data_IF_271825493670
#
_entry.id   IF_271825493670
#
_cell.length_a   1.000
_cell.length_b   1.000
_cell.length_c   1.000
_cell.angle_alpha   90.00
_cell.angle_beta   90.00
_cell.angle_gamma   90.00
#
_symmetry.space_group_name_H-M   'P 1'
#
loop_
_entity.id
_entity.type
_entity.pdbx_description
1 polymer ?
#
# COMPACT_ATOMS: atom_id res chain seq x y z
N UNK A 1 -1.20 -15.94 -17.77
CA UNK A 1 0.27 -15.91 -17.77
C UNK A 1 -0.08 -15.00 -16.56
N UNK A 2 0.04 -14.73 -15.28
CA UNK A 2 0.16 -14.10 -14.41
C UNK A 2 1.30 -13.23 -13.86
N UNK A 3 1.16 -12.06 -14.19
CA UNK A 3 2.50 -11.11 -13.82
C UNK A 3 1.94 -10.73 -13.07
N UNK A 4 2.82 -9.99 -12.04
CA UNK A 4 2.75 -8.87 -10.57
C UNK A 4 3.73 -7.99 -10.06
N UNK A 5 3.54 -7.01 -10.12
CA UNK A 5 4.15 -5.98 -8.75
C UNK A 5 3.64 -6.09 -7.71
N UNK A 6 4.64 -6.22 -7.37
CA UNK A 6 4.98 -5.99 -5.52
C UNK A 6 5.44 -4.58 -5.34
N UNK A 7 4.75 -3.35 -5.08
CA UNK A 7 4.78 -2.31 -4.91
C UNK A 7 4.78 -1.50 -3.48
N UNK A 8 6.12 -1.21 -3.06
CA UNK A 8 6.79 -0.92 -1.49
C UNK A 8 7.06 0.60 -1.24
N UNK A 9 6.46 1.32 -0.29
CA UNK A 9 6.71 2.37 0.21
C UNK A 9 7.93 1.81 1.01
N UNK A 10 8.73 2.79 1.58
CA UNK A 10 10.11 2.82 2.30
C UNK A 10 10.69 4.01 3.13
N UNK A 11 10.79 4.15 4.06
CA UNK A 11 11.33 5.70 5.11
C UNK A 11 12.00 5.01 6.21
N UNK A 12 13.10 4.89 5.71
CA UNK A 12 13.90 4.29 7.29
C UNK A 12 13.76 2.81 8.13
N UNK A 13 13.50 2.32 6.96
CA UNK A 13 13.63 0.72 7.08
C UNK A 13 14.28 -0.43 6.69
N UNK A 14 15.69 -0.10 6.93
CA UNK A 14 16.98 -0.53 6.68
C UNK A 14 17.01 -1.87 7.54
N UNK A 15 16.60 -1.72 8.45
CA UNK A 15 16.44 -3.20 9.20
C UNK A 15 15.27 -4.05 8.93
N UNK A 16 14.41 -3.79 7.83
CA UNK A 16 13.38 -4.80 7.38
C UNK A 16 13.52 -4.88 5.82
N UNK A 17 13.81 -3.95 4.98
CA UNK A 17 13.41 -3.84 3.82
C UNK A 17 14.19 -5.14 3.07
N UNK A 18 15.34 -5.18 3.17
CA UNK A 18 16.14 -6.93 2.84
C UNK A 18 15.07 -7.78 3.10
N UNK A 19 14.80 -8.61 4.13
CA UNK A 19 14.06 -9.36 4.32
C UNK A 19 12.84 -9.00 3.66
N UNK A 20 11.85 -7.71 3.38
CA UNK A 20 10.61 -7.89 2.77
C UNK A 20 10.40 -8.51 1.07
N UNK A 21 12.10 -7.72 0.40
CA UNK A 21 12.32 -7.82 -0.77
C UNK A 21 12.26 -9.48 -0.75
N UNK A 22 13.27 -10.38 -0.10
CA UNK A 22 13.49 -11.73 0.06
C UNK A 22 12.29 -12.49 0.30
N UNK A 23 11.02 -12.11 1.02
CA UNK A 23 10.04 -12.65 1.23
C UNK A 23 9.08 -12.59 0.05
N UNK A 24 8.92 -11.06 -0.45
CA UNK A 24 8.33 -11.55 -1.84
C UNK A 24 8.48 -12.01 -3.29
N UNK A 25 10.22 -12.02 -3.28
CA UNK A 25 10.77 -13.48 -3.66
C UNK A 25 10.35 -15.08 -3.87
N UNK A 26 10.49 -14.73 -2.60
CA UNK A 26 10.15 -16.29 -1.95
C UNK A 26 8.45 -17.16 -2.03
N UNK A 27 8.17 -15.82 -1.40
CA UNK A 27 6.63 -15.83 -0.72
C UNK A 27 5.76 -15.73 -2.17
N UNK A 28 6.09 -14.75 -3.02
CA UNK A 28 5.11 -14.06 -3.79
C UNK A 28 5.78 -14.73 -5.37
N UNK A 29 6.63 -14.96 -5.48
CA UNK A 29 7.39 -15.21 -7.09
C UNK A 29 7.27 -16.67 -7.48
N UNK A 30 6.82 -17.45 -6.71
CA UNK A 30 6.37 -18.95 -6.92
C UNK A 30 4.79 -19.25 -7.29
N UNK A 31 3.97 -17.66 -6.81
CA UNK A 31 2.28 -17.59 -7.40
C UNK A 31 2.16 -16.93 -8.90
N UNK A 32 3.21 -16.74 -9.52
CA UNK A 32 3.31 -15.84 -10.68
C UNK A 32 4.10 -16.35 -11.48
N UNK A 33 3.74 -15.98 -12.77
CA UNK A 33 4.80 -16.17 -13.63
C UNK A 33 6.29 -15.18 -14.26
N UNK A 34 5.42 -13.88 -13.46
CA UNK A 34 6.26 -12.80 -13.75
C UNK A 34 6.19 -11.55 -13.14
N UNK A 35 7.46 -11.63 -12.06
CA UNK A 35 6.75 -11.36 -10.65
C UNK A 35 8.27 -9.53 -10.99
N UNK A 36 7.79 -8.73 -10.77
CA UNK A 36 8.46 -7.94 -10.30
C UNK A 36 8.40 -6.50 -8.93
N UNK A 37 9.05 -5.99 -8.45
CA UNK A 37 9.35 -5.57 -6.93
C UNK A 37 10.08 -4.50 -7.36
N UNK A 38 8.75 -3.11 -7.00
CA UNK A 38 9.32 -1.97 -6.59
C UNK A 38 9.60 -1.20 -5.45
N UNK A 39 10.69 -0.39 -4.87
CA UNK A 39 10.63 -0.11 -3.87
C UNK A 39 10.93 1.10 -3.45
N UNK A 40 9.56 2.22 -3.83
CA UNK A 40 9.94 3.87 -3.37
C UNK A 40 10.73 4.11 -2.13
N UNK A 41 11.75 4.89 -2.15
CA UNK A 41 13.12 5.18 -0.85
C UNK A 41 12.27 6.58 -0.66
N UNK A 42 11.45 6.82 0.15
CA UNK A 42 10.58 8.38 0.24
C UNK A 42 12.07 9.25 1.28
N UNK A 43 13.50 9.24 0.01
CA UNK A 43 14.53 10.28 1.45
C UNK A 43 14.93 9.82 2.26
N UNK A 44 14.97 8.25 2.67
CA UNK A 44 15.51 7.74 3.94
C UNK A 44 17.21 8.56 4.24
N UNK A 45 17.02 8.43 5.48
CA UNK A 45 18.07 8.89 6.37
C UNK A 45 19.43 8.02 6.69
N UNK A 46 18.89 6.42 6.74
CA UNK A 46 19.88 4.90 7.18
C UNK A 46 19.93 4.49 5.96
N UNK A 47 20.14 3.43 5.88
CA UNK A 47 21.02 2.89 4.51
C UNK A 47 19.91 2.43 3.61
N UNK A 48 18.79 2.34 3.98
CA UNK A 48 17.46 1.81 2.90
C UNK A 48 17.57 1.97 1.88
N UNK A 49 17.98 2.94 1.03
CA UNK A 49 18.23 3.27 -0.32
C UNK A 49 19.41 2.65 -0.70
N UNK A 50 20.38 2.19 -0.30
CA UNK A 50 21.51 1.52 0.10
C UNK A 50 21.34 0.29 -0.77
N UNK A 51 20.69 -0.70 0.48
CA UNK A 51 20.43 -1.76 0.51
C UNK A 51 19.09 -2.00 -0.32
N UNK A 52 18.67 -1.42 -0.81
CA UNK A 52 17.56 -1.62 -2.19
C UNK A 52 17.80 -1.40 -3.64
N UNK A 53 19.07 -0.61 -3.63
CA UNK A 53 20.03 -0.24 -4.59
C UNK A 53 21.22 -1.51 -5.01
N UNK A 54 21.28 -2.41 -3.87
CA UNK A 54 22.48 -3.65 -3.65
C UNK A 54 20.84 -4.75 -4.25
N UNK A 55 20.04 -4.64 -3.39
CA UNK A 55 19.22 -5.45 -4.19
C UNK A 55 18.80 -5.77 -4.96
N UNK A 56 18.47 -4.74 -6.29
CA UNK A 56 18.61 -4.65 -7.25
C UNK A 56 19.50 -4.48 -8.50
N UNK A 57 20.83 -4.15 -8.17
CA UNK A 57 22.15 -4.68 -9.05
C UNK A 57 21.70 -6.51 -8.60
N UNK A 58 21.98 -7.24 -7.96
CA UNK A 58 21.44 -8.53 -7.76
C UNK A 58 20.45 -9.37 -8.55
N UNK A 59 19.52 -8.55 -8.71
CA UNK A 59 18.04 -9.25 -9.01
C UNK A 59 16.98 -8.18 -9.80
N UNK A 60 17.48 -8.59 -11.59
CA UNK A 60 16.67 -7.50 -12.52
C UNK A 60 15.31 -7.46 -12.18
N UNK A 61 14.76 -8.47 -11.27
CA UNK A 61 13.34 -8.31 -11.25
C UNK A 61 12.87 -6.57 -9.81
N UNK A 62 13.96 -6.49 -9.15
CA UNK A 62 14.32 -5.95 -7.95
C UNK A 62 14.41 -4.35 -8.81
N UNK A 63 13.52 -3.26 -8.29
CA UNK A 63 13.73 -1.83 -8.93
C UNK A 63 13.26 -0.97 -7.63
N UNK A 64 14.29 0.15 -7.63
CA UNK A 64 14.53 1.40 -6.53
C UNK A 64 13.89 2.77 -7.76
N UNK A 65 12.92 3.05 -6.91
CA UNK A 65 12.67 4.25 -7.05
C UNK A 65 12.86 5.60 -6.18
N UNK A 66 13.65 6.36 -5.98
CA UNK A 66 14.14 7.15 -5.18
C UNK A 66 13.60 8.44 -5.19
N UNK A 67 13.55 9.35 -3.41
CA UNK A 67 13.38 10.56 -3.65
C UNK A 67 14.17 11.48 -3.31
N UNK A 68 15.04 12.11 -3.73
CA UNK A 68 16.19 12.96 -2.68
C UNK A 68 15.95 13.43 -1.09
N UNK A 69 13.85 13.84 -0.97
CA UNK A 69 13.68 14.43 0.32
C UNK A 69 12.51 13.38 0.37
N UNK A 70 12.01 13.45 1.79
CA UNK A 70 11.08 12.75 2.23
C UNK A 70 9.48 13.76 1.56
N UNK A 71 8.69 12.91 0.66
CA UNK A 71 7.72 13.48 0.51
C UNK A 71 6.15 12.85 0.94
N UNK A 72 6.60 11.92 2.13
CA UNK A 72 5.32 11.27 2.82
C UNK A 72 4.79 10.28 1.85
N UNK A 73 4.31 9.49 3.04
CA UNK A 73 3.64 7.79 2.75
C UNK A 73 2.67 8.04 1.46
N UNK A 74 2.18 9.25 1.41
CA UNK A 74 0.86 8.69 0.43
C UNK A 74 1.72 9.32 -1.23
N UNK A 75 2.80 9.31 -1.14
CA UNK A 75 3.31 9.89 -2.57
C UNK A 75 4.72 8.98 -2.80
N UNK A 76 4.87 8.11 -1.47
CA UNK A 76 6.16 7.17 -1.90
C UNK A 76 4.91 6.18 -2.24
N UNK A 77 3.93 5.94 -1.78
CA UNK A 77 3.05 4.82 -2.38
C UNK A 77 2.61 4.81 -4.02
N UNK A 78 2.15 5.93 -3.65
CA UNK A 78 1.88 6.84 -5.50
C UNK A 78 2.80 6.36 -6.34
N UNK A 79 3.87 6.63 -6.26
CA UNK A 79 5.33 6.73 -7.04
C UNK A 79 6.11 5.38 -7.28
N UNK A 80 6.24 4.43 -6.18
CA UNK A 80 5.98 3.12 -6.27
C UNK A 80 4.91 2.11 -6.96
N UNK A 81 4.07 2.40 -6.76
CA UNK A 81 2.30 1.96 -7.43
C UNK A 81 2.34 2.48 -9.32
N UNK A 82 2.63 3.53 -9.29
CA UNK A 82 3.01 4.06 -10.65
C UNK A 82 3.53 3.66 -11.23
N UNK A 83 5.01 3.54 -10.96
CA UNK A 83 5.68 2.76 -11.67
C UNK A 83 5.82 1.38 -12.13
N UNK A 84 4.51 0.07 -11.77
CA UNK A 84 4.54 -0.99 -11.69
C UNK A 84 4.22 -1.41 -13.65
N UNK A 85 5.04 -2.22 -13.79
CA UNK A 85 4.93 -2.71 -15.14
C UNK A 85 3.93 -3.90 -15.52
N UNK A 86 3.38 -4.76 -14.52
CA UNK A 86 3.35 -5.85 -14.94
C UNK A 86 1.00 -5.88 -14.54
N UNK A 87 0.57 -6.91 -15.07
CA UNK A 87 -0.92 -6.71 -14.93
C UNK A 87 -1.51 -6.76 -13.60
N UNK A 88 -1.02 -6.94 -12.57
CA UNK A 88 -1.33 -7.17 -11.41
C UNK A 88 -0.48 -6.19 -10.52
N UNK A 89 -0.70 -5.26 -9.90
CA UNK A 89 -0.07 -4.11 -8.47
C UNK A 89 -0.49 -4.95 -7.14
N UNK A 90 0.09 -5.44 -6.58
CA UNK A 90 0.11 -5.53 -4.95
C UNK A 90 1.07 -4.62 -4.54
N UNK A 91 -0.21 -3.75 -3.18
CA UNK A 91 0.56 -2.69 -2.70
C UNK A 91 0.55 -3.38 -1.39
N UNK A 92 1.79 -3.26 -0.53
CA UNK A 92 1.89 -3.78 0.51
C UNK A 92 2.81 -2.36 1.16
N UNK A 93 2.95 -2.94 2.74
CA UNK A 93 4.07 -2.11 3.23
C UNK A 93 5.38 -2.53 3.16
N UNK A 94 6.26 -2.26 3.68
CA UNK A 94 7.95 -2.64 4.34
C UNK A 94 8.40 -3.19 5.17
N UNK A 95 7.71 -2.86 6.12
CA UNK A 95 7.87 -3.23 7.65
C UNK A 95 7.00 -4.19 8.75
N UNK A 96 7.26 -5.96 7.43
CA UNK A 96 7.46 -6.87 8.03
C UNK A 96 5.89 -7.27 9.07
N UNK A 97 4.45 -6.39 9.03
CA UNK A 97 3.25 -6.57 9.75
C UNK A 97 2.39 -6.92 8.70
N UNK A 98 2.93 -7.48 7.66
CA UNK A 98 1.48 -8.36 6.64
C UNK A 98 2.25 -9.47 6.61
N UNK A 99 1.20 -10.98 6.34
CA UNK A 99 1.81 -12.21 5.91
C UNK A 99 1.45 -12.09 4.35
N UNK A 100 2.78 -12.34 3.79
CA UNK A 100 2.73 -12.19 2.27
C UNK A 100 2.14 -13.45 1.73
N UNK A 101 1.93 -14.80 2.43
CA UNK A 101 1.64 -15.61 2.06
C UNK A 101 0.06 -15.92 1.71
N UNK A 102 -0.79 -14.71 2.52
CA UNK A 102 -2.21 -14.60 2.38
C UNK A 102 -2.67 -13.72 0.70
N UNK A 103 -1.23 -13.31 -0.06
CA UNK A 103 -1.82 -13.22 -1.25
C UNK A 103 -2.11 -14.00 -2.09
N UNK A 104 -2.00 -15.39 -2.25
CA UNK A 104 -2.79 -16.26 -2.78
C UNK A 104 -3.99 -16.21 -3.18
N UNK A 105 -4.90 -16.31 -1.98
CA UNK A 105 -5.92 -15.84 -1.44
C UNK A 105 -6.49 -14.26 -2.67
N UNK A 106 -6.03 -13.53 -2.89
CA UNK A 106 -6.00 -12.52 -2.83
C UNK A 106 -5.89 -12.57 -5.01
N UNK A 107 -5.26 -13.15 -5.60
CA UNK A 107 -5.03 -13.78 -6.73
C UNK A 107 -5.96 -14.44 -7.30
N UNK A 108 -6.40 -15.48 -6.50
CA UNK A 108 -8.00 -15.91 -6.57
C UNK A 108 -8.78 -15.37 -6.94
N UNK A 109 -9.20 -14.36 -5.58
CA UNK A 109 -10.20 -13.34 -5.78
C UNK A 109 -10.12 -12.14 -6.82
N UNK A 110 -9.34 -11.89 -7.17
CA UNK A 110 -8.67 -11.04 -8.51
C UNK A 110 -9.72 -11.35 -9.97
N UNK A 111 -9.93 -12.67 -10.11
CA UNK A 111 -10.84 -13.18 -11.31
C UNK A 111 -12.19 -12.37 -11.19
N UNK A 112 -12.62 -12.65 -9.92
CA UNK A 112 -13.90 -12.09 -9.69
C UNK A 112 -14.01 -10.57 -9.60
N UNK A 113 -12.87 -9.68 -9.92
CA UNK A 113 -12.91 -8.56 -9.23
C UNK A 113 -11.59 -7.37 -9.98
N UNK A 114 -11.81 -6.23 -10.22
CA UNK A 114 -10.89 -5.64 -10.51
C UNK A 114 -9.98 -5.09 -9.17
N UNK A 115 -10.58 -5.25 -8.00
CA UNK A 115 -9.68 -4.94 -6.86
C UNK A 115 -10.10 -5.83 -5.70
N UNK A 116 -9.15 -5.97 -4.98
CA UNK A 116 -9.27 -7.06 -3.76
C UNK A 116 -8.38 -6.03 -2.67
N UNK A 117 -9.29 -5.77 -1.58
CA UNK A 117 -9.22 -4.96 -0.50
C UNK A 117 -8.91 -5.86 0.64
N UNK A 118 -7.76 -5.70 1.49
CA UNK A 118 -7.45 -6.31 2.60
C UNK A 118 -8.15 -5.06 3.57
N UNK A 119 -8.85 -6.24 4.57
CA UNK A 119 -9.04 -5.52 5.89
C UNK A 119 -8.37 -6.13 7.08
N UNK A 120 -7.69 -5.76 8.00
CA UNK A 120 -6.96 -6.54 9.20
C UNK A 120 -8.04 -6.66 10.53
N UNK A 121 -8.35 -8.17 10.50
CA UNK A 121 -9.22 -8.56 11.02
C UNK A 121 -8.82 -9.20 12.41
N UNK A 122 -7.37 -9.27 12.98
CA UNK A 122 -6.75 -9.18 14.49
C UNK A 122 -5.85 -8.27 14.24
N UNK A 123 -6.39 -7.16 14.24
CA UNK A 123 -5.13 -5.99 14.81
C UNK A 123 -4.29 -6.40 16.12
N UNK A 124 -2.68 -5.89 15.91
CA UNK A 124 -2.19 -5.65 17.27
C UNK A 124 -1.83 -4.25 17.50
N UNK A 125 -2.36 -3.65 16.94
CA UNK A 125 -2.54 -2.12 17.36
C UNK A 125 -2.97 -2.05 18.48
N UNK A 126 -2.62 -0.72 19.38
CA UNK A 126 -3.00 -0.26 20.49
C UNK A 126 -4.53 -0.15 20.45
N UNK A 127 -5.64 -0.34 21.09
CA UNK A 127 -6.71 -0.22 21.37
C UNK A 127 -7.01 1.20 20.52
N UNK A 128 -6.73 2.31 21.00
CA UNK A 128 -6.82 3.71 20.56
C UNK A 128 -6.41 3.96 19.27
N UNK A 129 -5.39 3.02 18.43
CA UNK A 129 -5.07 3.24 16.87
C UNK A 129 -6.67 2.49 16.06
N UNK A 130 -6.55 1.14 16.79
CA UNK A 130 -8.04 0.72 16.41
C UNK A 130 -9.06 1.51 16.26
N UNK A 131 -8.83 2.25 17.11
CA UNK A 131 -10.58 2.93 17.02
C UNK A 131 -10.48 4.73 16.28
N UNK A 132 -9.47 5.10 16.52
CA UNK A 132 -8.97 6.08 14.92
C UNK A 132 -9.16 5.43 13.54
N UNK A 133 -8.79 4.32 13.48
CA UNK A 133 -8.68 3.31 12.04
C UNK A 133 -10.29 3.59 11.69
N UNK A 134 -11.02 2.77 12.84
CA UNK A 134 -12.35 2.60 12.45
C UNK A 134 -13.38 3.87 12.13
N UNK A 135 -12.86 4.76 12.63
CA UNK A 135 -13.49 6.61 13.22
C UNK A 135 -13.73 6.72 11.75
N UNK A 136 -12.39 6.49 10.97
CA UNK A 136 -11.55 7.25 9.92
C UNK A 136 -12.35 6.65 8.97
N UNK A 137 -12.45 5.45 8.83
CA UNK A 137 -12.95 4.20 7.97
C UNK A 137 -14.82 4.37 7.75
N UNK A 138 -15.28 4.74 8.85
CA UNK A 138 -16.50 5.06 9.10
C UNK A 138 -16.88 6.51 8.52
N UNK A 139 -15.84 7.60 8.69
CA UNK A 139 -16.41 8.74 8.23
C UNK A 139 -15.91 8.79 6.64
N UNK A 140 -15.30 8.25 6.12
CA UNK A 140 -15.01 8.08 4.45
C UNK A 140 -16.42 7.54 4.02
N UNK A 141 -16.80 6.60 4.54
CA UNK A 141 -17.75 5.66 4.32
C UNK A 141 -19.02 6.38 4.46
N UNK A 142 -19.28 7.06 4.91
CA UNK A 142 -20.36 8.30 5.82
C UNK A 142 -20.42 9.42 4.63
N UNK A 143 -19.30 9.76 4.20
CA UNK A 143 -19.27 10.90 3.20
C UNK A 143 -19.32 10.07 1.64
N UNK A 144 -18.91 9.62 1.39
CA UNK A 144 -18.95 8.76 -0.16
C UNK A 144 -19.70 7.43 -0.01
N UNK A 145 -20.38 6.96 0.75
CA UNK A 145 -20.89 5.58 0.59
C UNK A 145 -19.94 4.73 1.26
N UNK A 146 -20.55 3.40 1.47
CA UNK A 146 -19.26 2.49 1.63
C UNK A 146 -18.38 2.00 0.51
N UNK A 147 -17.08 2.36 0.44
CA UNK A 147 -16.30 2.04 0.58
C UNK A 147 -14.95 0.35 0.21
N UNK A 148 -15.06 0.94 1.83
CA UNK A 148 -13.96 -0.43 2.13
C UNK A 148 -13.85 -0.35 3.96
N UNK A 149 -14.50 -1.52 4.56
CA UNK A 149 -14.60 -1.65 6.09
C UNK A 149 -12.64 -1.22 6.42
N UNK A 150 -12.02 -1.51 6.35
CA UNK A 150 -10.38 -0.99 6.44
C UNK A 150 -9.66 -0.41 5.20
N UNK A 151 -9.78 1.26 5.29
CA UNK A 151 -9.33 2.33 4.05
C UNK A 151 -8.10 2.16 4.38
N UNK A 152 -7.29 2.24 5.10
CA UNK A 152 -5.91 2.40 5.54
C UNK A 152 -5.07 0.97 5.56
N UNK A 153 -5.75 0.14 5.10
CA UNK A 153 -4.81 -1.44 5.41
C UNK A 153 -4.14 -1.21 4.09
N UNK A 154 -3.02 -1.52 4.04
CA UNK A 154 -1.69 -1.44 3.22
C UNK A 154 -1.83 -2.94 2.76
N UNK A 155 -3.02 -3.77 1.91
CA UNK A 155 -2.90 -4.92 1.72
C UNK A 155 -3.55 -4.90 0.49
N UNK A 156 -3.60 -4.25 -0.82
CA UNK A 156 -4.15 -4.01 -1.80
C UNK A 156 -4.01 -4.64 -3.33
N UNK A 157 -4.53 -5.81 -4.01
CA UNK A 157 -4.42 -6.33 -4.78
C UNK A 157 -4.87 -5.76 -6.51
N UNK A 158 -4.53 -4.85 -7.26
CA UNK A 158 -5.56 -4.34 -8.29
C UNK A 158 -5.13 -4.32 -9.69
N UNK A 159 -5.96 -4.85 -10.38
CA UNK A 159 -5.46 -4.81 -12.00
C UNK A 159 -4.77 -3.56 -12.41
N UNK A 160 -3.66 -3.36 -13.39
CA UNK A 160 -3.12 -2.02 -13.57
C UNK A 160 -3.90 -1.17 -14.23
N UNK A 161 -4.94 -1.37 -14.88
CA UNK A 161 -6.00 -0.72 -15.79
C UNK A 161 -6.71 0.22 -14.45
N UNK A 162 -6.37 0.08 -13.36
CA UNK A 162 -7.10 0.95 -12.16
C UNK A 162 -5.82 2.27 -11.95
N UNK A 163 -4.57 1.96 -12.11
CA UNK A 163 -4.15 3.02 -12.28
C UNK A 163 -3.86 3.38 -13.09
N UNK A 164 -3.86 3.39 -14.63
CA UNK A 164 -4.37 3.57 -15.64
C UNK A 164 -5.04 4.85 -15.52
N UNK A 165 -6.61 4.48 -15.28
CA UNK A 165 -7.39 5.31 -14.95
C UNK A 165 -7.37 6.50 -14.13
N UNK A 166 -7.14 5.82 -12.83
CA UNK A 166 -7.40 6.93 -11.89
C UNK A 166 -6.24 7.42 -11.77
N UNK A 167 -6.30 8.82 -11.22
CA UNK A 167 -5.55 9.43 -10.43
C UNK A 167 -5.41 10.02 -9.42
N UNK A 168 -4.76 9.94 -8.34
CA UNK A 168 -4.22 10.74 -7.16
C UNK A 168 -3.57 11.67 -7.05
N UNK A 169 -4.14 12.82 -6.36
CA UNK A 169 -3.17 14.09 -6.09
C UNK A 169 -2.64 13.81 -4.57
N UNK A 170 -3.48 13.43 -3.72
CA UNK A 170 -2.87 13.25 -2.22
C UNK A 170 -1.50 12.20 -2.32
N UNK A 171 -0.22 12.87 -1.91
CA UNK A 171 0.95 12.84 -1.33
C UNK A 171 0.80 11.85 0.17
N UNK A 172 -0.07 12.76 1.64
CA UNK A 172 -0.07 11.84 2.38
C UNK A 172 -0.90 10.70 3.21
N UNK A 173 -1.07 10.82 4.18
CA UNK A 173 -1.99 9.83 4.63
C UNK A 173 -3.62 9.48 4.20
N UNK A 174 -3.95 10.95 3.42
CA UNK A 174 -5.46 10.88 2.61
C UNK A 174 -5.22 10.12 1.22
N UNK A 175 -4.06 9.11 0.68
CA UNK A 175 -3.83 8.25 -0.34
C UNK A 175 -4.73 7.21 -0.56
N UNK A 176 -5.02 6.32 0.71
CA UNK A 176 -5.57 5.31 0.24
C UNK A 176 -6.85 5.79 0.21
N UNK A 177 -7.70 6.75 1.47
CA UNK A 177 -8.88 7.25 1.22
C UNK A 177 -9.04 7.91 -0.45
N UNK A 178 -8.56 8.34 -0.72
CA UNK A 178 -8.46 9.27 -2.01
C UNK A 178 -8.76 8.12 -3.41
N UNK A 179 -8.09 6.90 -3.39
CA UNK A 179 -7.41 5.83 -3.97
C UNK A 179 -8.48 5.45 -4.44
N UNK A 180 -9.49 4.61 -3.20
CA UNK A 180 -10.60 3.56 -3.08
C UNK A 180 -11.60 4.67 -3.63
N UNK A 181 -11.85 5.60 -3.11
CA UNK A 181 -12.97 6.80 -3.06
C UNK A 181 -13.19 6.99 -4.65
N UNK A 182 -12.06 7.17 -5.48
CA UNK A 182 -11.78 6.92 -7.18
C UNK A 182 -11.96 6.01 -7.49
N UNK A 183 -11.43 5.32 -7.67
CA UNK A 183 -12.26 4.11 -7.98
C UNK A 183 -13.31 3.36 -7.83
N UNK A 184 -14.08 3.34 -6.62
CA UNK A 184 -15.31 3.72 -6.69
C UNK A 184 -16.38 4.17 -7.58
N UNK A 185 -15.97 5.27 -7.92
CA UNK A 185 -16.56 6.08 -8.91
C UNK A 185 -16.40 6.31 -9.89
N UNK A 186 -15.35 5.75 -10.18
CA UNK A 186 -14.48 5.00 -11.63
C UNK A 186 -15.56 3.47 -11.95
N UNK A 187 -16.30 3.44 -11.20
CA UNK A 187 -17.03 1.64 -11.25
C UNK A 187 -16.16 0.62 -11.12
N UNK A 188 -15.17 0.92 -10.31
CA UNK A 188 -14.27 -0.95 -10.52
C UNK A 188 -14.82 -1.18 -9.46
N UNK A 189 -14.99 -3.12 -9.53
CA UNK A 189 -15.51 -3.78 -8.99
C UNK A 189 -14.50 -3.73 -7.65
N UNK A 190 -14.72 -4.19 -6.82
CA UNK A 190 -14.00 -3.89 -5.73
C UNK A 190 -14.90 -5.29 -4.83
N UNK A 191 -13.84 -6.11 -3.71
CA UNK A 191 -14.09 -7.04 -2.96
C UNK A 191 -12.96 -7.01 -1.90
N UNK A 192 -13.68 -7.32 -0.89
CA UNK A 192 -12.69 -7.64 0.60
C UNK A 192 -12.12 -8.56 0.62
N UNK A 193 -10.99 -8.85 1.26
CA UNK A 193 -10.70 -9.94 2.50
C UNK A 193 -10.02 -9.88 3.83
N UNK A 194 -9.85 -10.82 4.60
CA UNK A 194 -9.02 -10.17 5.96
C UNK A 194 -7.94 -10.97 5.65
N UNK A 195 -7.00 -10.18 6.06
CA UNK A 195 -5.38 -10.38 6.76
C UNK A 195 -5.02 -10.15 7.86
N UNK A 196 -4.26 -10.96 8.31
CA UNK A 196 -3.39 -11.16 9.19
C UNK A 196 -2.20 -9.73 9.68
N UNK A 197 -2.35 -9.38 11.03
CA UNK A 197 -1.20 -7.67 11.13
C UNK A 197 -0.71 -8.07 12.08
N UNK A 198 0.81 -8.46 11.92
CA UNK A 198 1.44 -8.49 13.34
C UNK A 198 2.30 -7.13 14.24
N UNK A 199 2.56 -7.71 15.37
CA UNK A 199 3.26 -6.46 15.66
C UNK A 199 4.02 -5.85 15.13
N UNK A 200 4.89 -4.74 14.42
CA UNK A 200 6.24 -4.44 14.37
C UNK A 200 7.59 -4.85 15.11
N UNK A 201 8.16 -5.67 13.61
CA UNK A 201 9.80 -6.25 14.78
C UNK A 201 10.51 -5.20 14.81
N UNK A 202 11.07 -4.23 14.07
CA UNK A 202 11.60 -3.32 14.40
C UNK A 202 11.78 -1.74 13.29
N UNK A 203 12.29 -0.68 13.52
CA UNK A 203 12.04 0.73 13.32
C UNK A 203 11.18 1.37 14.25
N UNK A 204 10.82 2.77 13.71
CA UNK A 204 9.63 3.29 14.72
C UNK A 204 8.53 3.73 13.51
N UNK A 205 7.14 3.89 13.98
CA UNK A 205 6.11 3.99 13.24
C UNK A 205 5.81 6.19 13.19
N UNK A 206 6.05 6.40 12.17
CA UNK A 206 5.58 8.06 12.34
C UNK A 206 4.89 8.51 11.95
N UNK A 207 3.60 7.32 11.37
CA UNK A 207 2.00 7.89 11.37
C UNK A 207 1.06 8.50 12.22
N UNK A 208 1.21 9.10 13.66
CA UNK A 208 0.73 9.21 14.58
C UNK A 208 0.65 10.86 14.93
N UNK A 209 1.10 11.42 13.98
CA UNK A 209 1.47 12.85 14.42
C UNK A 209 -0.31 13.59 14.67
N UNK A 210 -0.43 14.21 15.14
CA UNK A 210 -1.57 15.17 15.18
C UNK A 210 -1.79 15.88 14.04
N UNK A 211 -0.86 16.65 13.49
CA UNK A 211 -0.96 17.91 12.22
C UNK A 211 -0.93 16.64 10.87
N UNK A 212 -0.89 15.51 11.24
CA UNK A 212 -1.21 14.75 9.81
C UNK A 212 -2.35 14.75 9.85
N UNK A 213 -2.95 14.00 10.90
CA UNK A 213 -4.24 14.08 10.86
C UNK A 213 -5.29 14.81 10.50
N UNK A 214 -5.28 15.97 11.32
CA UNK A 214 -5.98 17.21 10.67
C UNK A 214 -5.87 17.29 9.74
N UNK A 215 -4.67 17.72 8.85
CA UNK A 215 -4.39 17.86 7.48
C UNK A 215 -5.27 16.41 6.47
N UNK A 216 -5.35 15.24 6.79
CA UNK A 216 -6.07 14.31 6.50
C UNK A 216 -7.24 15.10 6.46
N UNK A 217 -8.32 14.81 7.88
CA UNK A 217 -9.48 15.90 7.56
C UNK A 217 -10.01 16.73 6.88
N UNK A 218 -9.09 17.72 6.53
CA UNK A 218 -9.12 18.86 5.71
C UNK A 218 -9.09 18.49 3.91
N UNK A 219 -8.27 17.62 3.67
CA UNK A 219 -7.82 17.43 2.53
C UNK A 219 -9.51 16.35 2.37
N UNK A 220 -9.86 15.64 2.81
CA UNK A 220 -11.25 14.79 2.74
C UNK A 220 -12.55 15.63 2.43
N UNK A 221 -12.34 17.06 3.15
CA UNK A 221 -13.72 17.77 2.93
C UNK A 221 -13.49 18.42 1.47
N UNK A 222 -11.79 18.46 1.17
CA UNK A 222 -11.90 19.28 0.13
C UNK A 222 -12.08 18.32 -1.25
N UNK A 223 -11.91 16.86 -1.46
CA UNK A 223 -11.91 15.90 -1.78
C UNK A 223 -13.52 15.50 -2.08
N UNK A 224 -14.57 15.80 -0.92
CA UNK A 224 -15.49 15.84 -1.13
C UNK A 224 -16.25 16.66 -2.27
N UNK A 225 -16.08 17.83 -2.23
CA UNK A 225 -16.55 19.16 -3.14
C UNK A 225 -15.99 18.82 -4.38
N UNK A 226 -14.69 18.10 -4.78
CA UNK A 226 -13.98 17.50 -6.13
C UNK A 226 -15.08 17.39 -6.76
N UNK A 227 -15.16 15.74 -6.33
CA UNK A 227 -16.17 15.01 -6.53
C UNK A 227 -17.18 14.74 -6.52
#
# INVERSE_FOLDING_TARGET
MTSLTVAMPAYNEAENIAEMINRARTIVGPLVDDLEIIVCNDGSADETGAIVLHEAQADPRVRLVEHEVNQGYGAAVRDAVWAASKELVFFTDSDLQFDLSEIERFILRIQEADMVIGYRYARSDPWYRSLFGHGWSWLVNLLFGYTARDIDCAYKLFRRKVIETVKVESGGAMFSAEFLVRCKKAGFRMVEEPVSHYPRIAGSQTGANPRVVLRAFGELFRLRGRL
#
